data_IF_247145109897
#
_entry.id   IF_247145109897
#
_cell.length_a   1.000
_cell.length_b   1.000
_cell.length_c   1.000
_cell.angle_alpha   90.00
_cell.angle_beta   90.00
_cell.angle_gamma   90.00
#
_symmetry.space_group_name_H-M   'P 1'
#
loop_
_entity.id
_entity.type
_entity.pdbx_description
1 polymer ?
#
# COMPACT_ATOMS: atom_id res chain seq x y z
N UNK A 1 -57.24 13.24 1.65
CA UNK A 1 -56.60 13.37 -0.12
C UNK A 1 -55.15 13.99 0.70
N UNK A 2 -53.86 13.15 0.52
CA UNK A 2 -52.34 13.75 1.37
C UNK A 2 -52.05 13.80 2.25
N UNK A 3 -51.99 12.58 2.86
CA UNK A 3 -50.50 12.60 3.57
C UNK A 3 -49.59 12.76 3.23
N UNK A 4 -48.50 14.06 3.65
CA UNK A 4 -47.48 14.63 3.65
C UNK A 4 -46.52 14.01 4.91
N UNK A 5 -45.27 13.67 4.48
CA UNK A 5 -44.26 14.16 5.34
C UNK A 5 -43.87 13.29 6.36
N UNK A 6 -42.81 12.68 5.98
CA UNK A 6 -41.56 11.92 6.87
C UNK A 6 -40.80 10.84 5.69
N UNK A 7 -40.30 10.95 4.89
CA UNK A 7 -39.58 9.61 4.34
C UNK A 7 -38.80 10.44 3.71
N UNK A 8 -37.91 10.50 5.21
CA UNK A 8 -36.28 10.87 4.75
C UNK A 8 -35.35 11.45 5.82
N UNK A 9 -34.28 10.60 5.94
CA UNK A 9 -33.54 11.00 7.07
C UNK A 9 -33.36 10.02 8.07
N UNK A 10 -33.02 8.64 7.67
CA UNK A 10 -32.52 7.56 8.64
C UNK A 10 -31.28 6.92 7.40
N UNK A 11 -30.88 7.89 6.50
CA UNK A 11 -29.09 8.14 6.23
C UNK A 11 -28.43 8.19 7.17
N UNK A 12 -28.55 7.90 8.65
CA UNK A 12 -27.30 7.76 9.54
C UNK A 12 -26.22 7.40 8.89
N UNK A 13 -25.48 8.85 8.36
CA UNK A 13 -24.13 8.83 8.25
C UNK A 13 -23.12 7.31 7.89
N UNK A 14 -23.31 7.32 6.59
CA UNK A 14 -22.01 6.27 5.95
C UNK A 14 -21.36 7.31 6.15
N UNK A 15 -20.13 7.01 7.56
CA UNK A 15 -19.28 7.77 8.25
C UNK A 15 -18.27 7.78 6.79
N UNK A 16 -17.58 8.84 6.22
CA UNK A 16 -16.11 8.43 5.85
C UNK A 16 -15.19 8.08 7.23
N UNK A 17 -15.83 7.82 8.20
CA UNK A 17 -14.78 6.38 8.60
C UNK A 17 -14.51 5.47 8.28
N UNK A 18 -13.01 5.48 7.59
CA UNK A 18 -12.34 4.87 7.49
C UNK A 18 -11.80 3.99 9.05
N UNK A 19 -12.25 2.88 9.10
CA UNK A 19 -12.30 2.06 10.35
C UNK A 19 -10.79 2.05 10.54
N UNK A 20 -10.13 2.55 11.52
CA UNK A 20 -8.66 2.87 11.29
C UNK A 20 -7.95 1.48 11.69
N UNK A 21 -8.66 0.41 12.45
CA UNK A 21 -8.44 -1.02 12.95
C UNK A 21 -7.97 -1.55 11.19
N UNK A 22 -9.17 -1.53 10.35
CA UNK A 22 -8.90 -2.04 9.01
C UNK A 22 -8.02 -1.92 8.35
N UNK A 23 -7.95 -0.47 8.38
CA UNK A 23 -6.57 0.18 7.72
C UNK A 23 -5.13 0.09 7.87
N UNK A 24 -4.85 -0.23 9.12
CA UNK A 24 -3.72 -0.78 9.77
C UNK A 24 -3.25 -2.28 9.38
N UNK A 25 -4.59 -2.83 10.07
CA UNK A 25 -4.26 -4.44 9.47
C UNK A 25 -4.01 -4.60 7.69
N UNK A 26 -4.64 -4.15 6.89
CA UNK A 26 -4.34 -4.13 5.52
C UNK A 26 -2.90 -3.45 5.48
N UNK A 27 -3.31 -2.41 5.81
CA UNK A 27 -1.28 -1.56 5.60
C UNK A 27 -0.38 -2.42 6.05
N UNK A 28 -0.16 -3.15 7.18
CA UNK A 28 0.55 -3.88 7.96
C UNK A 28 0.67 -5.26 6.91
N UNK A 29 -0.44 -5.68 6.48
CA UNK A 29 -0.47 -7.18 5.48
C UNK A 29 0.07 -6.55 4.10
N UNK A 30 0.29 -5.77 3.78
CA UNK A 30 0.62 -4.77 2.78
C UNK A 30 1.73 -5.06 2.16
N UNK A 31 2.71 -4.23 3.70
CA UNK A 31 3.89 -3.86 3.98
C UNK A 31 5.06 -5.02 4.36
N UNK A 32 4.20 -6.27 4.61
CA UNK A 32 5.09 -7.79 4.99
C UNK A 32 4.75 -8.62 3.44
N UNK A 33 3.92 -8.47 2.66
CA UNK A 33 3.69 -8.65 1.22
C UNK A 33 5.16 -8.20 0.46
N UNK A 34 4.74 -6.98 0.63
CA UNK A 34 6.05 -5.86 -0.64
C UNK A 34 7.33 -6.57 0.22
N UNK A 35 7.95 -6.32 1.53
CA UNK A 35 9.18 -6.63 2.15
C UNK A 35 9.17 -8.29 1.73
N UNK A 36 8.25 -9.29 1.82
CA UNK A 36 8.88 -10.72 1.33
C UNK A 36 9.33 -10.88 -0.16
N UNK A 37 8.41 -9.28 -1.28
CA UNK A 37 8.47 -9.75 -2.26
C UNK A 37 9.81 -9.08 -3.11
N UNK A 38 10.43 -7.92 -2.41
CA UNK A 38 11.21 -7.68 -2.47
C UNK A 38 12.47 -8.41 -2.00
N UNK A 39 12.73 -9.12 -1.10
CA UNK A 39 13.50 -10.63 -0.46
C UNK A 39 13.29 -11.44 -2.01
N UNK A 40 12.34 -12.04 -2.19
CA UNK A 40 12.26 -12.89 -3.28
C UNK A 40 13.15 -12.15 -4.52
N UNK A 41 12.70 -10.91 -5.09
CA UNK A 41 13.54 -10.15 -5.97
C UNK A 41 14.87 -10.25 -5.83
N UNK A 42 15.36 -10.16 -4.62
CA UNK A 42 16.89 -9.90 -4.49
C UNK A 42 17.73 -11.42 -4.73
N UNK A 43 16.78 -12.20 -4.50
CA UNK A 43 17.50 -13.69 -4.83
C UNK A 43 17.16 -14.02 -6.05
N UNK A 44 16.54 -13.57 -6.96
CA UNK A 44 16.15 -13.84 -8.74
C UNK A 44 16.50 -13.44 -9.55
N UNK A 45 17.64 -12.27 -9.12
CA UNK A 45 18.52 -11.22 -10.66
C UNK A 45 18.28 -12.27 -11.55
N UNK A 46 17.59 -11.53 -12.93
CA UNK A 46 17.99 -12.47 -14.59
C UNK A 46 19.09 -12.29 -14.90
N UNK A 47 19.94 -13.67 -14.59
CA UNK A 47 21.34 -13.55 -15.21
C UNK A 47 20.72 -14.14 -16.87
N UNK A 48 20.98 -13.28 -17.79
CA UNK A 48 20.93 -14.04 -18.90
C UNK A 48 22.42 -13.30 -19.93
N UNK A 49 23.00 -14.37 -19.88
CA UNK A 49 24.64 -13.81 -20.86
C UNK A 49 24.40 -13.31 -22.47
N UNK A 50 24.81 -12.17 -22.88
CA UNK A 50 24.76 -11.70 -24.26
C UNK A 50 25.02 -12.65 -24.78
N UNK A 51 26.09 -13.69 -24.26
CA UNK A 51 26.34 -14.60 -25.27
C UNK A 51 25.28 -15.82 -26.05
N UNK A 52 24.51 -15.76 -24.86
CA UNK A 52 23.13 -16.86 -25.33
C UNK A 52 22.28 -16.24 -26.69
N UNK A 53 22.52 -15.04 -27.32
CA UNK A 53 22.48 -14.51 -28.56
C UNK A 53 22.86 -15.00 -29.97
N UNK A 54 23.89 -15.61 -29.57
CA UNK A 54 25.08 -15.94 -30.67
C UNK A 54 25.66 -14.48 -31.51
N UNK A 55 26.96 -15.09 -32.16
CA UNK A 55 28.07 -13.93 -32.61
C UNK A 55 27.24 -12.92 -33.11
N UNK A 56 25.74 -12.80 -33.86
CA UNK A 56 25.77 -12.32 -34.59
C UNK A 56 24.72 -11.00 -33.92
N UNK A 57 24.11 -11.17 -32.48
CA UNK A 57 22.97 -10.46 -32.21
C UNK A 57 23.72 -9.86 -30.86
N UNK A 58 24.82 -10.37 -30.58
CA UNK A 58 25.62 -10.05 -28.92
C UNK A 58 25.42 -8.42 -28.81
N UNK A 59 25.72 -7.38 -29.68
CA UNK A 59 25.02 -6.34 -29.12
C UNK A 59 23.58 -5.81 -28.94
N UNK A 60 22.53 -6.53 -29.69
CA UNK A 60 21.27 -6.87 -29.10
C UNK A 60 20.89 -7.33 -27.57
N UNK A 61 21.98 -8.81 -27.47
CA UNK A 61 22.00 -9.41 -26.13
C UNK A 61 22.21 -8.47 -24.98
N UNK A 62 23.08 -7.72 -25.15
CA UNK A 62 23.94 -6.59 -24.30
C UNK A 62 23.06 -5.56 -23.77
N UNK A 63 22.18 -5.37 -25.29
CA UNK A 63 21.01 -4.21 -25.00
C UNK A 63 20.01 -5.18 -23.71
N UNK A 64 19.19 -5.88 -24.65
CA UNK A 64 18.56 -6.88 -23.60
C UNK A 64 18.87 -7.16 -21.70
N UNK A 65 20.18 -7.41 -21.91
CA UNK A 65 20.78 -7.91 -20.51
C UNK A 65 20.86 -6.36 -19.84
N UNK A 66 21.19 -5.16 -20.21
CA UNK A 66 21.30 -4.65 -19.85
C UNK A 66 19.48 -3.51 -18.90
N UNK A 67 18.72 -3.95 -19.80
CA UNK A 67 17.47 -3.44 -19.72
C UNK A 67 16.89 -4.39 -18.71
N UNK A 68 17.09 -5.53 -18.82
CA UNK A 68 16.82 -6.88 -17.57
C UNK A 68 17.04 -6.27 -16.29
N UNK A 69 18.00 -5.88 -16.17
CA UNK A 69 19.36 -5.74 -15.28
C UNK A 69 18.45 -4.22 -14.41
N UNK A 70 17.73 -2.93 -15.06
CA UNK A 70 17.15 -1.98 -14.96
C UNK A 70 15.95 -2.31 -14.25
N UNK A 71 15.11 -3.03 -15.37
CA UNK A 71 13.73 -3.57 -14.73
C UNK A 71 13.48 -4.32 -13.70
N UNK A 72 14.78 -5.05 -13.53
CA UNK A 72 14.70 -5.78 -11.93
C UNK A 72 14.75 -4.53 -10.61
N UNK A 73 16.03 -4.20 -11.12
CA UNK A 73 16.19 -2.82 -9.90
C UNK A 73 14.95 -2.07 -9.84
N UNK A 74 14.24 -2.15 -10.92
CA UNK A 74 13.30 -0.98 -10.68
C UNK A 74 11.82 -1.77 -9.97
N UNK A 75 11.87 -2.93 -10.56
CA UNK A 75 10.98 -3.90 -9.52
C UNK A 75 10.75 -3.97 -8.11
N UNK A 76 12.47 -4.04 -7.98
CA UNK A 76 12.59 -4.17 -6.15
C UNK A 76 12.37 -2.84 -5.44
N UNK A 77 13.04 -1.69 -5.75
CA UNK A 77 13.05 -0.51 -5.78
C UNK A 77 11.29 -0.01 -5.28
N UNK A 78 10.57 -0.26 -6.49
CA UNK A 78 9.19 -0.41 -6.53
C UNK A 78 8.49 -1.04 -5.28
N UNK A 79 9.12 -2.28 -5.15
CA UNK A 79 8.41 -2.96 -3.71
C UNK A 79 8.83 -2.63 -2.59
N UNK A 80 10.32 -2.36 -2.59
CA UNK A 80 10.59 -1.20 -0.76
C UNK A 80 9.62 0.01 -0.45
N UNK A 81 9.43 0.94 -1.47
CA UNK A 81 8.83 1.88 -1.79
C UNK A 81 7.48 1.51 -0.65
N UNK A 82 6.50 0.87 -1.65
CA UNK A 82 5.31 0.27 -1.37
C UNK A 82 5.23 -0.30 -0.29
N UNK A 83 6.40 -1.03 0.59
CA UNK A 83 6.27 -1.07 1.89
C UNK A 83 6.37 -0.25 2.70
N UNK A 84 7.48 0.64 2.51
CA UNK A 84 7.50 2.29 3.18
C UNK A 84 5.79 2.60 3.07
N UNK A 85 5.30 2.92 2.40
CA UNK A 85 4.26 3.74 2.21
C UNK A 85 3.56 3.03 3.26
N UNK A 86 2.84 1.87 3.24
CA UNK A 86 2.11 0.46 3.76
C UNK A 86 2.60 0.93 5.27
N UNK A 87 3.96 0.92 5.59
CA UNK A 87 4.32 1.34 6.98
C UNK A 87 3.76 3.27 7.38
N UNK A 88 3.76 3.39 6.48
CA UNK A 88 2.98 5.10 6.83
C UNK A 88 2.00 5.04 7.26
N UNK A 89 0.84 4.39 6.30
CA UNK A 89 -0.76 4.68 6.09
C UNK A 89 -0.69 3.64 7.38
N UNK A 90 -0.05 2.60 8.09
CA UNK A 90 -0.51 2.26 9.18
C UNK A 90 -0.32 3.07 10.53
N UNK A 91 0.79 3.74 10.64
CA UNK A 91 1.26 4.68 11.20
C UNK A 91 0.34 6.08 11.08
N UNK A 92 -0.14 6.79 10.69
CA UNK A 92 -1.38 7.84 10.00
C UNK A 92 -2.29 7.28 10.65
N UNK A 93 -3.17 5.81 10.40
CA UNK A 93 -4.17 5.57 11.18
C UNK A 93 -3.93 5.20 12.72
N UNK A 94 -3.19 4.94 13.31
CA UNK A 94 -2.84 4.71 14.67
C UNK A 94 -2.90 6.34 15.02
N UNK A 95 -2.59 7.09 14.71
CA UNK A 95 -2.74 8.64 15.18
C UNK A 95 -3.93 8.87 15.11
N UNK A 96 -4.54 8.35 14.07
CA UNK A 96 -5.92 8.97 14.11
C UNK A 96 -6.88 8.06 15.08
N UNK A 97 -6.35 7.50 15.27
CA UNK A 97 -7.69 6.41 16.05
C UNK A 97 -7.43 7.28 17.72
N UNK A 98 -5.76 7.47 18.01
CA UNK A 98 -5.21 7.80 19.35
C UNK A 98 -5.97 9.64 19.26
N UNK A 99 -6.42 10.13 18.60
CA UNK A 99 -6.84 11.16 18.30
C UNK A 99 -8.03 11.21 18.48
N UNK A 100 -8.77 10.31 17.96
CA UNK A 100 -10.29 10.28 18.09
C UNK A 100 -10.19 9.90 19.08
N UNK A 101 -10.11 9.08 19.90
CA UNK A 101 -9.90 8.25 21.28
C UNK A 101 -9.63 9.50 22.36
N UNK A 102 -8.47 10.35 22.64
CA UNK A 102 -8.35 11.68 23.39
C UNK A 102 -9.31 12.63 23.13
N UNK A 103 -10.03 12.74 22.09
CA UNK A 103 -11.75 13.77 21.47
C UNK A 103 -12.44 12.68 22.34
N UNK A 104 -12.65 11.59 22.00
CA UNK A 104 -13.61 11.41 22.53
C UNK A 104 -13.95 11.29 24.58
N UNK A 105 -12.39 11.40 24.80
CA UNK A 105 -12.25 11.47 26.62
C UNK A 105 -12.87 12.74 26.97
N UNK A 106 -11.96 13.64 26.33
CA UNK A 106 -12.38 15.21 26.32
C UNK A 106 -14.04 15.58 26.38
N UNK A 107 -14.39 15.33 25.66
CA UNK A 107 -16.19 15.26 25.64
C UNK A 107 -17.02 14.66 26.27
N UNK A 108 -16.53 13.76 26.73
CA UNK A 108 -17.22 13.20 27.73
C UNK A 108 -16.89 13.59 29.11
N UNK A 109 -15.59 14.33 29.20
CA UNK A 109 -15.52 15.21 30.73
C UNK A 109 -15.87 16.13 30.43
N UNK A 110 -16.33 16.92 29.53
CA UNK A 110 -17.15 18.13 29.44
C UNK A 110 -18.51 18.23 29.81
N UNK A 111 -19.33 16.80 29.69
CA UNK A 111 -20.72 16.56 29.57
C UNK A 111 -21.31 15.87 30.89
N UNK A 112 -19.89 15.82 31.83
CA UNK A 112 -20.26 15.14 33.08
C UNK A 112 -20.58 16.61 34.36
#
# INVERSE_FOLDING_TARGET
>A
MREGGAGDVSEGSKSLAVEPQKLIEYAELLGRHQQSWSQLLAGQRPDIAASAFGEGLSAQGHRIERVLAQLHELRQRQSEQVAAEARAAATLARDAEDADHSAAGAIAEVLR
#
